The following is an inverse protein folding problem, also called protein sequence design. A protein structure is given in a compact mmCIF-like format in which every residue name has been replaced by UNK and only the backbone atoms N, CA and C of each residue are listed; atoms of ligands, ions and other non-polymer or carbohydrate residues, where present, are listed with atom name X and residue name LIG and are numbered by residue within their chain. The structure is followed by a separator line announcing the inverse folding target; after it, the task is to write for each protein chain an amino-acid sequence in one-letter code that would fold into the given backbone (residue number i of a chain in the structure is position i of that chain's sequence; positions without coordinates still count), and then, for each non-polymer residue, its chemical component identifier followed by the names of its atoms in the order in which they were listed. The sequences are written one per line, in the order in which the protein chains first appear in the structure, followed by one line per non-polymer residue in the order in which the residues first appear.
data_IF_528724808370
#
_entry.id   IF_528724808370
#
_cell.length_a   1.000
_cell.length_b   1.000
_cell.length_c   1.000
_cell.angle_alpha   90.00
_cell.angle_beta   90.00
_cell.angle_gamma   90.00
#
_symmetry.space_group_name_H-M   'P 1'
#
loop_
_entity.id
_entity.type
_entity.pdbx_description
1 polymer ?
#
# COMPACT_ATOMS: atom_id res chain seq x y z
N UNK A 1 -19.61 65.06 -27.11
CA UNK A 1 -19.01 63.70 -27.85
C UNK A 1 -17.29 64.18 -28.27
N UNK A 2 -16.84 64.09 -27.72
CA UNK A 2 -15.65 64.77 -28.31
C UNK A 2 -14.76 63.55 -29.33
N UNK A 3 -14.96 64.34 -30.37
CA UNK A 3 -14.19 63.47 -31.58
C UNK A 3 -13.20 63.34 -30.99
N UNK A 4 -12.73 61.74 -30.94
CA UNK A 4 -10.48 61.76 -30.91
C UNK A 4 -10.01 62.01 -32.06
N UNK A 5 -9.15 62.89 -32.22
CA UNK A 5 -8.32 63.41 -33.01
C UNK A 5 -7.51 62.65 -33.82
N UNK A 6 -7.92 62.37 -34.97
CA UNK A 6 -7.14 61.11 -35.80
C UNK A 6 -5.83 61.42 -36.12
N UNK A 7 -5.42 62.52 -35.71
CA UNK A 7 -3.68 62.86 -35.95
C UNK A 7 -3.18 62.40 -34.70
N UNK A 8 -4.02 62.02 -33.46
CA UNK A 8 -3.10 61.56 -32.21
C UNK A 8 -2.68 59.76 -32.32
N UNK A 9 -3.82 59.43 -32.92
CA UNK A 9 -3.57 57.91 -33.28
C UNK A 9 -2.22 57.66 -34.40
N UNK A 10 -2.02 58.35 -35.48
CA UNK A 10 -1.09 58.42 -36.48
C UNK A 10 0.58 58.53 -35.77
N UNK A 11 0.60 59.38 -34.38
CA UNK A 11 1.60 59.72 -33.77
C UNK A 11 1.79 58.31 -32.36
N UNK A 12 0.96 57.43 -32.23
CA UNK A 12 1.44 56.25 -31.51
C UNK A 12 2.08 55.49 -32.33
N UNK A 13 3.52 55.68 -32.56
CA UNK A 13 4.66 54.18 -32.63
C UNK A 13 3.96 53.01 -32.23
N UNK A 14 3.57 51.82 -32.57
CA UNK A 14 3.58 51.11 -32.35
C UNK A 14 4.58 50.32 -31.43
N UNK A 15 3.83 50.56 -30.04
CA UNK A 15 5.01 50.15 -28.90
C UNK A 15 5.56 48.52 -29.51
N UNK A 16 6.79 48.89 -29.65
CA UNK A 16 7.25 46.96 -30.41
C UNK A 16 7.52 46.79 -28.80
N UNK A 17 6.79 45.58 -27.70
CA UNK A 17 7.28 45.02 -27.30
C UNK A 17 8.82 44.28 -27.40
N UNK A 18 8.97 44.65 -25.75
CA UNK A 18 10.83 43.31 -26.04
C UNK A 18 10.78 42.23 -26.64
N UNK A 19 11.90 42.28 -26.78
CA UNK A 19 11.78 40.62 -27.61
C UNK A 19 11.66 39.21 -26.31
N UNK A 20 10.92 38.66 -26.34
CA UNK A 20 10.61 37.60 -25.28
C UNK A 20 9.13 37.77 -24.68
N UNK A 21 8.33 38.91 -25.14
CA UNK A 21 6.93 39.46 -24.06
C UNK A 21 6.31 38.27 -25.51
N UNK A 22 6.18 37.91 -26.49
CA UNK A 22 4.94 37.12 -26.97
C UNK A 22 5.47 35.79 -26.43
N UNK A 23 6.47 35.51 -25.73
CA UNK A 23 6.34 34.16 -24.94
C UNK A 23 4.98 33.77 -23.90
N UNK A 24 4.36 34.83 -23.54
CA UNK A 24 3.34 34.90 -22.70
C UNK A 24 1.81 34.61 -23.84
N UNK A 25 1.67 33.69 -25.23
CA UNK A 25 1.01 33.26 -25.41
C UNK A 25 -0.08 32.28 -24.74
N UNK A 26 -1.52 32.48 -24.79
CA UNK A 26 -2.53 31.26 -24.82
C UNK A 26 -2.11 30.33 -24.33
N UNK A 27 -1.44 29.82 -25.40
CA UNK A 27 -1.27 28.17 -25.49
C UNK A 27 0.08 27.89 -24.47
N UNK A 28 1.00 28.99 -24.28
CA UNK A 28 2.34 28.73 -23.14
C UNK A 28 1.80 29.02 -22.04
N UNK A 29 0.79 29.54 -21.70
CA UNK A 29 0.08 29.39 -20.43
C UNK A 29 -0.98 28.32 -20.15
N UNK A 30 -1.28 27.56 -20.79
CA UNK A 30 -1.96 25.94 -21.07
C UNK A 30 -1.26 24.73 -20.77
N UNK A 31 0.19 25.05 -21.98
CA UNK A 31 1.21 24.29 -21.31
C UNK A 31 1.66 24.22 -20.12
N UNK A 32 2.23 25.38 -19.32
CA UNK A 32 2.37 25.37 -18.00
C UNK A 32 1.34 25.13 -17.22
N UNK A 33 0.52 25.20 -17.24
CA UNK A 33 -0.63 24.57 -16.53
C UNK A 33 -0.81 22.91 -16.69
N UNK A 34 -0.47 22.28 -18.03
CA UNK A 34 -1.00 21.12 -17.85
C UNK A 34 0.66 20.67 -17.53
N UNK A 35 1.41 21.01 -17.30
CA UNK A 35 3.30 20.40 -16.78
C UNK A 35 2.40 20.91 -15.18
N UNK A 36 2.02 21.44 -14.81
CA UNK A 36 2.06 21.73 -13.20
C UNK A 36 1.03 20.71 -12.85
N UNK A 37 -0.39 20.10 -13.30
CA UNK A 37 -1.40 19.45 -12.90
C UNK A 37 -0.33 18.29 -13.24
N UNK A 38 0.29 17.84 -14.31
CA UNK A 38 1.16 16.30 -14.32
C UNK A 38 2.10 16.55 -13.29
N UNK A 39 2.88 17.63 -12.91
CA UNK A 39 3.96 17.38 -11.96
C UNK A 39 3.32 17.25 -10.55
N UNK A 40 1.95 17.53 -10.37
CA UNK A 40 1.59 17.42 -9.28
C UNK A 40 0.83 16.00 -9.28
N UNK A 41 -0.01 15.66 -10.02
CA UNK A 41 -0.29 13.93 -10.25
C UNK A 41 1.14 13.23 -9.75
N UNK A 42 1.97 13.28 -10.78
CA UNK A 42 2.57 12.56 -10.10
C UNK A 42 3.21 12.59 -8.54
N UNK A 43 3.59 13.88 -8.28
CA UNK A 43 3.80 13.93 -7.13
C UNK A 43 3.02 13.44 -5.91
N UNK A 44 1.41 13.90 -6.06
CA UNK A 44 0.61 12.70 -5.57
C UNK A 44 0.94 11.01 -5.76
N UNK A 45 1.18 10.60 -6.61
CA UNK A 45 1.19 9.00 -6.72
C UNK A 45 2.74 9.08 -6.11
N UNK A 46 3.32 9.86 -6.19
CA UNK A 46 4.60 9.74 -5.34
C UNK A 46 4.59 9.54 -4.14
N UNK A 47 3.69 10.65 -3.30
CA UNK A 47 3.11 10.25 -2.09
C UNK A 47 2.37 9.42 -1.65
N UNK A 48 1.50 8.50 -2.65
CA UNK A 48 0.78 7.86 -2.19
C UNK A 48 1.36 6.44 -2.14
N UNK A 49 2.61 6.56 -2.83
CA UNK A 49 3.66 4.49 -2.78
C UNK A 49 4.06 5.39 -1.97
N UNK A 50 4.25 6.34 -0.78
CA UNK A 50 5.41 6.35 0.01
C UNK A 50 4.12 6.39 1.32
N UNK A 51 2.99 6.66 1.09
CA UNK A 51 2.38 7.17 2.38
C UNK A 51 1.14 5.76 2.48
N UNK A 52 1.18 5.43 1.63
CA UNK A 52 0.27 4.00 1.92
C UNK A 52 0.69 2.90 2.93
N UNK A 53 -0.46 3.09 4.17
CA UNK A 53 -0.12 2.52 5.22
C UNK A 53 0.39 1.08 4.29
N UNK A 54 2.06 0.70 5.07
CA UNK A 54 2.10 -1.45 4.81
C UNK A 54 0.97 -1.54 5.37
N UNK A 55 0.32 -2.74 5.13
CA UNK A 55 -0.31 -3.75 5.73
C UNK A 55 0.40 -4.51 6.77
N UNK A 56 -0.23 -3.97 7.82
CA UNK A 56 1.01 -5.25 8.84
C UNK A 56 0.92 -6.58 9.36
N UNK A 57 1.95 -7.26 9.16
CA UNK A 57 1.88 -9.00 9.13
C UNK A 57 0.35 -9.24 9.81
N UNK A 58 0.49 -9.13 10.70
CA UNK A 58 -1.18 -9.08 11.52
C UNK A 58 -2.56 -8.82 10.90
N UNK A 59 -2.50 -7.64 10.32
CA UNK A 59 -4.26 -7.35 9.60
C UNK A 59 -3.77 -8.52 8.46
N UNK A 60 -2.57 -8.97 7.79
CA UNK A 60 -2.58 -9.65 6.23
C UNK A 60 -3.22 -11.10 6.66
N UNK A 61 -2.14 -11.36 8.06
CA UNK A 61 -2.58 -12.85 8.77
C UNK A 61 -3.91 -12.95 8.28
N UNK A 62 -4.99 -12.23 9.22
CA UNK A 62 -6.01 -12.10 9.68
C UNK A 62 -7.01 -12.17 8.85
N UNK A 63 -6.99 -11.58 7.43
CA UNK A 63 -7.31 -11.35 6.57
C UNK A 63 -7.30 -12.97 5.90
N UNK A 64 -5.80 -13.55 5.61
CA UNK A 64 -5.63 -14.83 5.23
C UNK A 64 -6.34 -15.89 5.82
N UNK A 65 -6.46 -15.60 7.58
CA UNK A 65 -7.20 -16.70 8.02
C UNK A 65 -9.05 -16.53 7.70
N UNK A 66 -9.59 -15.24 7.67
CA UNK A 66 -10.35 -15.15 7.49
C UNK A 66 -11.10 -15.60 6.11
N UNK A 67 -10.52 -15.63 5.16
CA UNK A 67 -10.56 -16.29 3.98
C UNK A 67 -10.40 -17.62 3.44
N UNK A 68 -9.18 -18.26 4.65
CA UNK A 68 -9.70 -19.99 4.87
C UNK A 68 -10.74 -20.35 5.39
N UNK A 69 -11.64 -20.01 6.21
CA UNK A 69 -12.87 -20.06 6.75
C UNK A 69 -13.77 -20.66 5.74
N UNK A 70 -13.86 -20.22 4.76
CA UNK A 70 -15.22 -20.85 3.58
C UNK A 70 -14.00 -21.75 2.64
N UNK A 71 -13.05 -22.26 3.04
CA UNK A 71 -12.35 -23.64 2.02
C UNK A 71 -13.26 -24.99 2.97
N UNK A 72 -12.85 -26.02 2.64
CA UNK A 72 -13.18 -27.17 3.06
C UNK A 72 -11.89 -27.66 3.86
N UNK A 73 -12.06 -28.40 4.96
CA UNK A 73 -11.13 -28.66 6.29
C UNK A 73 -9.90 -28.70 5.90
N UNK A 74 -9.45 -29.87 4.88
CA UNK A 74 -7.69 -30.17 4.67
C UNK A 74 -7.87 -28.99 3.70
N UNK A 75 -8.21 -28.38 2.55
CA UNK A 75 -7.61 -27.16 2.09
C UNK A 75 -7.30 -26.13 3.06
N UNK A 76 -8.01 -25.67 4.29
CA UNK A 76 -8.24 -25.03 5.45
C UNK A 76 -6.58 -24.98 6.00
N UNK A 77 -6.37 -25.97 6.41
CA UNK A 77 -5.24 -27.22 7.23
C UNK A 77 -4.20 -26.05 5.98
N UNK A 78 -3.80 -26.73 4.97
CA UNK A 78 -2.94 -26.31 4.19
C UNK A 78 -2.75 -24.46 3.75
N UNK A 79 -3.71 -24.15 4.23
CA UNK A 79 -3.87 -22.51 4.17
C UNK A 79 -3.14 -22.03 5.45
N UNK A 80 -3.37 -22.38 6.80
CA UNK A 80 -2.95 -22.05 7.91
C UNK A 80 -1.75 -22.58 8.26
N UNK A 81 -1.50 -24.01 7.01
CA UNK A 81 0.23 -24.12 7.25
C UNK A 81 0.97 -23.06 6.83
N UNK A 82 0.46 -22.50 5.47
CA UNK A 82 1.15 -21.70 4.81
C UNK A 82 1.38 -19.97 5.82
N UNK A 83 0.02 -19.52 6.05
CA UNK A 83 0.07 -18.77 7.07
C UNK A 83 1.47 -19.00 8.26
N UNK A 84 1.60 -20.07 8.81
CA UNK A 84 2.32 -20.10 9.75
C UNK A 84 3.99 -20.15 9.13
N UNK A 85 3.96 -20.83 7.78
CA UNK A 85 5.17 -20.70 7.33
C UNK A 85 5.83 -19.06 7.42
N UNK A 86 4.88 -18.34 6.48
CA UNK A 86 5.33 -16.95 6.51
C UNK A 86 5.24 -16.04 7.62
N UNK A 87 4.93 -16.46 9.23
CA UNK A 87 4.71 -15.66 10.22
C UNK A 87 6.24 -16.01 10.64
N UNK A 88 6.87 -17.15 10.34
CA UNK A 88 8.18 -17.81 10.65
C UNK A 88 8.83 -17.02 9.95
N UNK A 89 8.93 -16.62 8.86
CA UNK A 89 9.97 -16.11 7.74
C UNK A 89 9.63 -14.40 8.31
N UNK A 90 8.90 -14.05 8.91
CA UNK A 90 8.97 -12.47 9.20
C UNK A 90 9.55 -12.36 10.84
N UNK A 91 9.22 -13.73 11.71
CA UNK A 91 9.74 -13.74 12.67
C UNK A 91 11.72 -14.05 12.60
N UNK A 92 12.15 -14.87 11.61
CA UNK A 92 12.99 -14.68 11.04
C UNK A 92 14.22 -13.46 11.02
N UNK A 93 13.06 -12.32 9.71
CA UNK A 93 13.95 -11.71 9.67
C UNK A 93 14.06 -10.12 11.08
N UNK A 94 13.14 -11.10 12.18
CA UNK A 94 13.60 -9.93 13.39
C UNK A 94 14.68 -10.16 14.25
N UNK A 95 15.41 -11.34 13.88
CA UNK A 95 16.06 -11.66 14.65
C UNK A 95 16.12 -12.35 16.23
N UNK A 96 17.22 -11.35 16.97
CA UNK A 96 16.55 -12.03 18.72
C UNK A 96 14.73 -11.74 19.28
N UNK A 97 14.44 -10.24 18.26
CA UNK A 97 13.73 -10.12 18.91
C UNK A 97 12.02 -11.12 18.49
N UNK A 98 12.53 -11.61 17.35
CA UNK A 98 11.66 -12.90 16.93
C UNK A 98 11.64 -14.20 17.61
N UNK A 99 12.03 -14.66 18.09
CA UNK A 99 12.57 -15.59 18.91
C UNK A 99 11.55 -16.16 19.80
N UNK A 100 10.49 -15.28 20.57
CA UNK A 100 9.80 -16.14 21.33
C UNK A 100 8.49 -16.33 20.25
N UNK A 101 8.48 -15.78 19.22
CA UNK A 101 7.27 -15.97 18.17
C UNK A 101 7.63 -17.56 17.59
N UNK A 102 8.64 -17.59 17.34
CA UNK A 102 9.51 -18.48 16.42
C UNK A 102 9.26 -19.81 16.73
N UNK A 103 9.45 -20.19 18.37
CA UNK A 103 9.50 -21.29 19.52
C UNK A 103 8.24 -21.69 19.48
N UNK A 104 6.89 -20.33 19.80
CA UNK A 104 5.45 -21.33 19.69
C UNK A 104 5.25 -21.65 18.12
N UNK A 105 4.90 -20.78 17.39
CA UNK A 105 5.14 -21.28 15.80
C UNK A 105 5.91 -22.89 15.29
N UNK A 106 7.15 -22.58 16.35
CA UNK A 106 7.41 -24.14 15.83
C UNK A 106 6.44 -25.43 16.24
N UNK A 107 6.01 -24.83 17.29
CA UNK A 107 5.16 -26.08 18.00
C UNK A 107 3.77 -25.93 17.25
N UNK A 108 3.37 -25.04 16.78
CA UNK A 108 2.01 -25.04 16.17
C UNK A 108 2.73 -25.87 14.59
N UNK A 109 3.26 -25.39 14.00
CA UNK A 109 3.92 -26.26 13.24
C UNK A 109 4.11 -27.78 12.75
N UNK A 110 4.66 -28.22 14.41
CA UNK A 110 4.80 -29.78 14.59
C UNK A 110 3.36 -30.22 14.83
N UNK A 111 2.46 -29.54 15.31
CA UNK A 111 1.26 -29.67 15.36
C UNK A 111 0.32 -30.05 14.12
N UNK A 112 0.29 -28.66 12.97
CA UNK A 112 -0.04 -29.02 11.68
C UNK A 112 0.77 -30.32 11.06
N UNK A 113 2.19 -30.41 10.64
CA UNK A 113 3.00 -31.07 10.37
C UNK A 113 2.38 -32.89 10.71
N UNK A 114 2.18 -33.32 12.00
CA UNK A 114 1.68 -34.43 12.52
C UNK A 114 0.28 -34.41 12.25
N UNK A 115 -0.15 -33.57 11.92
CA UNK A 115 -1.79 -34.10 11.36
C UNK A 115 -2.26 -34.02 10.01
N UNK A 116 -1.49 -33.51 8.80
CA UNK A 116 -0.94 -33.22 7.59
C UNK A 116 -1.02 -34.62 7.04
N UNK A 117 -0.16 -35.72 7.69
CA UNK A 117 -0.45 -36.70 6.82
C UNK A 117 -1.34 -37.71 7.98
N UNK A 118 -2.25 -37.67 8.64
CA UNK A 118 -3.06 -38.43 8.63
C UNK A 118 -4.47 -38.55 7.54
N UNK A 119 -4.70 -39.65 7.29
CA UNK A 119 -6.01 -39.99 6.16
C UNK A 119 -7.49 -39.27 6.78
N UNK A 120 -7.15 -38.90 7.76
CA UNK A 120 -8.32 -38.20 8.44
C UNK A 120 -7.95 -37.09 9.49
N UNK A 121 -7.67 -36.15 8.83
CA UNK A 121 -7.06 -34.91 9.87
C UNK A 121 -8.01 -34.75 10.94
N UNK A 122 -7.87 -34.44 12.14
CA UNK A 122 -8.91 -34.51 13.55
C UNK A 122 -8.45 -33.48 14.28
N UNK A 123 -7.86 -32.39 13.69
CA UNK A 123 -7.50 -31.11 14.16
C UNK A 123 -8.88 -29.89 13.92
N UNK A 124 -9.04 -29.95 15.22
CA UNK A 124 -9.96 -27.98 15.03
C UNK A 124 -9.18 -27.30 14.45
N UNK A 125 -9.90 -27.16 13.13
CA UNK A 125 -9.40 -25.45 12.43
C UNK A 125 -9.15 -24.33 12.56
N UNK A 126 -10.10 -24.03 14.04
CA UNK A 126 -10.75 -22.72 14.70
C UNK A 126 -10.01 -22.53 15.93
N UNK A 127 -10.00 -23.96 16.50
CA UNK A 127 -8.72 -23.86 17.63
C UNK A 127 -7.32 -22.96 16.94
N UNK A 128 -6.55 -24.06 16.10
CA UNK A 128 -5.98 -23.31 15.24
C UNK A 128 -5.32 -22.24 14.88
N UNK A 129 -6.48 -21.49 14.79
CA UNK A 129 -6.77 -19.95 14.26
C UNK A 129 -6.62 -19.25 15.28
N UNK A 130 -7.35 -19.35 16.36
CA UNK A 130 -6.89 -18.97 18.04
C UNK A 130 -5.86 -19.00 18.41
N UNK A 131 -5.16 -20.21 17.91
CA UNK A 131 -3.58 -20.28 18.07
C UNK A 131 -2.52 -19.64 17.64
N UNK A 132 -2.85 -19.53 16.28
CA UNK A 132 -1.95 -18.80 15.67
C UNK A 132 -1.94 -17.12 15.59
N UNK A 133 -3.56 -16.53 16.04
CA UNK A 133 -3.54 -15.26 16.22
C UNK A 133 -2.78 -14.95 18.07
N UNK A 134 -2.84 -15.62 18.41
CA UNK A 134 -2.02 -15.66 19.73
C UNK A 134 -0.47 -15.05 19.99
N UNK A 135 -0.37 -16.03 18.87
CA UNK A 135 1.46 -15.17 18.78
C UNK A 135 1.33 -14.01 18.13
N UNK A 136 0.39 -13.49 17.55
CA UNK A 136 0.34 -12.04 16.66
C UNK A 136 -0.24 -10.92 18.11
N UNK A 137 -1.18 -11.66 18.78
CA UNK A 137 -1.55 -11.04 19.77
C UNK A 137 -0.67 -10.62 20.84
N UNK A 138 0.50 -10.96 21.56
CA UNK A 138 1.48 -10.39 22.19
C UNK A 138 1.94 -9.58 22.15
N UNK A 139 1.98 -8.85 21.22
CA UNK A 139 2.61 -7.41 21.07
C UNK A 139 1.64 -6.24 20.95
N UNK A 140 0.06 -6.48 21.39
CA UNK A 140 -0.39 -5.01 21.20
C UNK A 140 0.05 -4.96 23.19
N UNK A 141 0.26 -3.67 23.04
CA UNK A 141 -0.06 -2.56 24.07
C UNK A 141 -1.45 -2.00 24.25
N UNK A 142 -1.91 -2.27 25.13
CA UNK A 142 -2.77 -1.47 25.45
C UNK A 142 -2.23 0.11 25.54
#
# INVERSE_FOLDING_TARGET
MAAADPDLVSRLRPVRLPPGFDAFDWQGTVAIFALALLAGLLLALALRALTVPRPTIAAETDDALDAARSLPADERLLRQAAVVAALNRDAEAKGKRGEPARQRLAVIRTTIDAELYRPKPALDPDGLDADIRSVLGARRPR
#
